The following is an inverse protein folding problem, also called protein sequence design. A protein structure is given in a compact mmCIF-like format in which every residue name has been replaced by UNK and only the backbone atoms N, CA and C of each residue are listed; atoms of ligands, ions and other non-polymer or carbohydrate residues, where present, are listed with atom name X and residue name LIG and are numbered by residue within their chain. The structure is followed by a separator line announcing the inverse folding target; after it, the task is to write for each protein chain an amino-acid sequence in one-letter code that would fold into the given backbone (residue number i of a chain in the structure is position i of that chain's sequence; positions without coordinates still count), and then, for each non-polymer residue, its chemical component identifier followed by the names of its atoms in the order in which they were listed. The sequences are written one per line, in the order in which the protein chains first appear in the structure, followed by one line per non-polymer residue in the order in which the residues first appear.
data_IF_865320783692
#
_entry.id   IF_865320783692
#
_cell.length_a   1.000
_cell.length_b   1.000
_cell.length_c   1.000
_cell.angle_alpha   90.00
_cell.angle_beta   90.00
_cell.angle_gamma   90.00
#
_symmetry.space_group_name_H-M   'P 1'
#
loop_
_entity.id
_entity.type
_entity.pdbx_description
1 polymer ?
#
# COMPACT_ATOMS: atom_id res chain seq x y z
N UNK A 1 -6.72 -3.74 45.04
CA UNK A 1 -5.81 -2.60 44.41
C UNK A 1 -4.87 -3.08 43.33
N UNK A 2 -4.06 -4.29 43.63
CA UNK A 2 -3.36 -5.16 42.56
C UNK A 2 -4.06 -4.98 41.51
N UNK A 3 -5.43 -6.22 41.99
CA UNK A 3 -5.95 -6.46 40.50
C UNK A 3 -6.19 -5.45 39.48
N UNK A 4 -6.96 -4.37 40.12
CA UNK A 4 -7.24 -2.89 39.03
C UNK A 4 -5.68 -2.43 38.47
N UNK A 5 -4.93 -2.48 38.91
CA UNK A 5 -3.52 -2.45 38.30
C UNK A 5 -3.22 -3.38 37.19
N UNK A 6 -2.86 -4.65 37.16
CA UNK A 6 -3.08 -6.11 36.31
C UNK A 6 -4.10 -5.54 35.55
N UNK A 7 -5.20 -5.46 35.95
CA UNK A 7 -6.34 -5.29 34.33
C UNK A 7 -6.28 -3.59 33.90
N UNK A 8 -5.70 -2.73 34.29
CA UNK A 8 -5.24 -1.66 33.35
C UNK A 8 -4.23 -1.54 32.57
N UNK A 9 -3.07 -2.46 33.24
CA UNK A 9 -1.82 -2.22 32.34
C UNK A 9 -2.40 -3.79 30.96
N UNK A 10 -3.11 -4.42 31.37
CA UNK A 10 -3.67 -5.14 30.30
C UNK A 10 -4.07 -4.53 29.18
N UNK A 11 -5.14 -3.97 30.02
CA UNK A 11 -5.93 -2.86 28.59
C UNK A 11 -5.41 -2.31 27.89
N UNK A 12 -3.68 -1.45 28.59
CA UNK A 12 -3.08 -0.82 27.70
C UNK A 12 -2.11 -1.39 27.00
N UNK A 13 -1.78 -2.78 27.44
CA UNK A 13 -0.70 -3.33 26.47
C UNK A 13 -1.68 -4.27 25.52
N UNK A 14 -3.12 -4.50 25.53
CA UNK A 14 -4.37 -5.05 24.23
C UNK A 14 -4.33 -3.82 22.80
N UNK A 15 -4.45 -2.50 23.59
CA UNK A 15 -4.17 -1.46 23.17
C UNK A 15 -2.93 -0.99 21.73
N UNK A 16 -2.24 -1.02 22.84
CA UNK A 16 -0.64 -0.92 22.33
C UNK A 16 -0.61 -2.08 21.35
N UNK A 17 -0.72 -3.44 21.48
CA UNK A 17 -0.33 -4.16 19.98
C UNK A 17 -1.69 -4.26 19.30
N UNK A 18 -2.72 -3.76 19.31
CA UNK A 18 -3.76 -3.35 18.12
C UNK A 18 -3.05 -2.16 17.16
N UNK A 19 -2.72 -1.20 17.71
CA UNK A 19 -1.58 -0.28 16.67
C UNK A 19 -0.45 -0.91 16.17
N UNK A 20 0.32 -1.72 16.94
CA UNK A 20 1.66 -2.40 16.57
C UNK A 20 0.98 -3.26 15.10
N UNK A 21 -0.32 -3.81 15.57
CA UNK A 21 -0.70 -5.08 14.08
C UNK A 21 -0.90 -4.17 13.28
N UNK A 22 -1.62 -3.19 13.08
CA UNK A 22 -2.24 -2.09 12.17
C UNK A 22 -1.01 -1.25 11.27
N UNK A 23 -0.16 -0.97 12.17
CA UNK A 23 1.49 -0.31 12.06
C UNK A 23 2.05 -1.26 10.89
N UNK A 24 2.26 -3.02 11.46
CA UNK A 24 2.27 -3.58 10.47
C UNK A 24 1.83 -3.84 9.12
N UNK A 25 0.77 -3.84 9.35
CA UNK A 25 -0.38 -4.27 8.63
C UNK A 25 0.11 -3.60 7.62
N UNK A 26 0.08 -2.04 7.50
CA UNK A 26 0.02 -0.71 6.44
C UNK A 26 1.46 -0.99 5.98
N UNK A 27 2.88 -1.58 6.77
CA UNK A 27 3.78 -1.36 6.16
C UNK A 27 4.19 -2.83 5.13
N UNK A 28 3.26 -3.57 5.61
CA UNK A 28 3.06 -4.93 4.81
C UNK A 28 2.66 -4.79 3.24
N UNK A 29 1.45 -4.18 3.17
CA UNK A 29 0.71 -3.22 2.04
C UNK A 29 1.13 -2.67 1.41
N UNK A 30 2.43 -1.31 2.08
CA UNK A 30 3.07 -0.34 1.18
C UNK A 30 4.31 -1.18 0.12
N UNK A 31 4.56 -2.10 1.02
CA UNK A 31 5.42 -3.24 0.36
C UNK A 31 5.02 -4.23 -0.41
N UNK A 32 3.94 -4.24 -0.54
CA UNK A 32 3.54 -5.18 -1.46
C UNK A 32 3.26 -3.93 -2.75
N UNK A 33 2.56 -3.10 -2.94
CA UNK A 33 2.20 -2.11 -3.55
C UNK A 33 3.84 -1.36 -4.12
N UNK A 34 4.57 -1.45 -3.61
CA UNK A 34 5.79 -0.99 -3.88
C UNK A 34 6.84 -2.40 -5.21
N UNK A 35 6.22 -3.17 -4.67
CA UNK A 35 6.99 -4.57 -5.37
C UNK A 35 5.71 -4.77 -6.78
N UNK A 36 4.58 -4.29 -6.18
CA UNK A 36 3.65 -4.67 -7.51
C UNK A 36 4.00 -3.40 -8.61
N UNK A 37 4.16 -2.16 -8.44
CA UNK A 37 5.08 -1.25 -9.06
C UNK A 37 6.13 -1.38 -9.55
N UNK A 38 7.20 -2.31 -9.28
CA UNK A 38 8.68 -2.82 -9.90
C UNK A 38 8.63 -3.78 -10.72
N UNK A 39 7.28 -4.52 -10.39
CA UNK A 39 6.96 -5.37 -11.45
C UNK A 39 6.32 -5.27 -12.64
N UNK A 40 5.75 -3.98 -12.80
CA UNK A 40 4.42 -3.67 -14.09
C UNK A 40 5.15 -3.12 -15.33
N UNK A 41 5.40 -3.85 -16.22
CA UNK A 41 6.09 -3.87 -17.06
C UNK A 41 4.80 -2.65 -18.16
N UNK A 42 5.67 -1.64 -18.97
CA UNK A 42 4.66 -0.78 -19.74
C UNK A 42 4.74 -1.16 -21.20
N UNK A 43 5.47 -2.46 -21.55
CA UNK A 43 5.14 -3.00 -22.78
C UNK A 43 4.72 -4.52 -22.78
N UNK A 44 3.75 -4.61 -23.50
CA UNK A 44 2.89 -5.75 -23.68
C UNK A 44 3.51 -6.83 -24.53
N UNK A 45 3.81 -7.79 -24.84
CA UNK A 45 4.26 -8.61 -25.69
C UNK A 45 3.71 -9.83 -25.66
N UNK A 46 2.60 -10.30 -26.99
CA UNK A 46 1.51 -11.73 -26.85
C UNK A 46 2.82 -12.72 -27.73
N UNK A 47 3.45 -14.10 -26.34
CA UNK A 47 4.40 -14.92 -27.67
C UNK A 47 3.78 -15.38 -29.16
N UNK A 48 4.64 -15.09 -29.75
CA UNK A 48 3.64 -15.45 -30.91
C UNK A 48 2.81 -14.99 -32.07
N UNK A 49 2.64 -13.93 -31.38
CA UNK A 49 1.49 -12.83 -31.95
C UNK A 49 2.27 -12.35 -33.33
N UNK A 50 2.09 -11.91 -34.56
CA UNK A 50 2.58 -10.90 -35.83
C UNK A 50 1.61 -9.94 -35.36
N UNK A 51 2.25 -8.58 -35.57
CA UNK A 51 1.19 -7.99 -35.75
C UNK A 51 1.18 -7.04 -36.92
N UNK A 52 0.33 -6.41 -37.57
CA UNK A 52 -0.05 -6.19 -38.68
C UNK A 52 -0.18 -4.42 -38.58
N UNK A 53 0.23 -3.79 -39.93
CA UNK A 53 -0.50 -2.48 -39.87
C UNK A 53 0.05 -1.28 -38.35
N UNK A 54 -1.21 -1.18 -37.56
CA UNK A 54 -0.93 -0.46 -36.67
C UNK A 54 -1.25 -1.01 -35.47
N UNK A 55 -2.03 -2.12 -35.33
CA UNK A 55 -2.10 -3.39 -34.34
C UNK A 55 -1.28 -2.90 -33.21
N UNK A 56 -0.21 -3.27 -33.07
CA UNK A 56 0.78 -2.82 -32.23
C UNK A 56 0.74 -2.09 -31.48
N UNK A 57 0.71 -0.40 -32.15
CA UNK A 57 0.58 1.02 -31.37
C UNK A 57 -0.29 1.18 -30.89
N UNK A 58 -1.91 0.80 -31.63
CA UNK A 58 -3.10 0.63 -30.33
C UNK A 58 -3.25 -0.04 -29.02
N UNK A 59 -2.83 -1.39 -29.22
CA UNK A 59 -2.52 -2.33 -28.25
C UNK A 59 -1.29 -2.08 -27.81
N UNK A 60 -0.58 -1.34 -27.55
CA UNK A 60 0.78 -0.13 -26.69
C UNK A 60 0.25 0.29 -25.69
N UNK A 61 -0.61 1.50 -26.92
CA UNK A 61 -1.35 2.87 -26.17
C UNK A 61 -2.24 2.51 -25.09
N UNK A 62 -3.01 1.54 -25.66
CA UNK A 62 -3.68 1.19 -24.33
C UNK A 62 -3.36 0.19 -23.60
N UNK A 63 -2.56 -0.58 -23.81
CA UNK A 63 -1.83 -0.93 -22.28
C UNK A 63 -1.10 0.04 -21.30
N UNK A 64 0.05 1.23 -22.46
CA UNK A 64 0.54 1.85 -21.48
C UNK A 64 -0.69 2.67 -20.30
N UNK A 65 -1.83 3.28 -20.89
CA UNK A 65 -2.97 4.56 -20.53
C UNK A 65 -3.30 3.05 -19.64
N UNK A 66 -3.42 2.16 -19.14
CA UNK A 66 -4.15 0.88 -18.26
C UNK A 66 -3.19 1.32 -17.10
N UNK A 67 -2.08 1.15 -17.16
CA UNK A 67 -0.51 0.10 -16.84
C UNK A 67 -0.63 1.92 -15.97
N UNK A 68 -1.02 3.16 -16.45
CA UNK A 68 -0.45 4.31 -15.94
C UNK A 68 -1.58 4.56 -14.55
N UNK A 69 -2.86 4.21 -15.18
CA UNK A 69 -3.70 4.66 -14.29
C UNK A 69 -3.80 3.10 -12.97
N UNK A 70 -2.84 2.09 -13.47
CA UNK A 70 -2.78 1.37 -11.91
C UNK A 70 -1.53 1.78 -10.96
N UNK A 71 -0.69 2.19 -11.78
CA UNK A 71 0.62 2.78 -10.87
C UNK A 71 0.28 4.08 -10.30
N UNK A 72 -0.71 4.89 -10.61
CA UNK A 72 -0.96 5.94 -10.14
C UNK A 72 -1.94 5.62 -9.08
N UNK A 73 -3.11 4.62 -8.96
CA UNK A 73 -3.96 4.20 -8.08
C UNK A 73 -3.15 3.36 -6.57
N UNK A 74 -1.98 2.72 -7.20
CA UNK A 74 -1.15 2.13 -6.02
C UNK A 74 -0.10 3.06 -5.88
N UNK A 75 0.41 3.87 -6.08
CA UNK A 75 0.78 5.13 -5.77
C UNK A 75 0.28 5.89 -4.42
N UNK A 76 -1.00 6.14 -4.45
CA UNK A 76 -2.30 7.13 -4.09
C UNK A 76 -2.27 6.39 -2.90
N UNK A 77 -2.54 4.61 -2.79
CA UNK A 77 -2.49 4.20 -1.53
C UNK A 77 -1.54 4.11 -1.10
N UNK A 78 0.03 3.62 -1.24
CA UNK A 78 0.81 4.19 -0.07
C UNK A 78 1.15 5.81 0.60
N UNK A 79 0.58 6.64 -0.75
CA UNK A 79 0.44 7.75 0.20
C UNK A 79 -0.63 8.10 1.64
N UNK A 80 -1.87 7.37 0.54
CA UNK A 80 -2.62 7.09 2.09
C UNK A 80 -2.50 6.22 3.43
N UNK A 81 -2.03 5.16 3.38
CA UNK A 81 -1.07 4.33 4.46
C UNK A 81 -0.10 5.22 4.95
N UNK A 82 0.50 5.81 4.21
CA UNK A 82 1.68 6.53 5.39
C UNK A 82 0.67 7.56 5.98
N UNK A 83 0.30 8.32 5.22
CA UNK A 83 -0.75 9.21 6.03
C UNK A 83 -1.08 9.24 7.34
N UNK A 84 -1.81 7.80 6.88
CA UNK A 84 -2.91 7.23 8.05
C UNK A 84 -1.58 6.39 9.45
N UNK A 85 -0.44 5.91 9.05
CA UNK A 85 0.35 5.88 9.79
C UNK A 85 0.54 6.49 10.29
N UNK A 86 1.05 8.07 9.82
CA UNK A 86 1.79 9.24 10.52
C UNK A 86 0.70 10.07 11.33
N UNK A 87 -0.71 9.73 10.80
CA UNK A 87 -1.68 10.65 12.11
C UNK A 87 -1.73 9.34 13.05
N UNK A 88 -1.67 8.54 13.52
CA UNK A 88 -1.99 7.23 14.26
C UNK A 88 -0.98 7.83 15.37
N UNK A 89 0.47 7.89 14.76
CA UNK A 89 1.93 8.79 15.65
C UNK A 89 1.58 9.96 16.70
N UNK A 90 1.09 10.65 15.82
CA UNK A 90 0.86 11.94 15.65
C UNK A 90 -0.34 12.53 17.17
N UNK A 91 -1.52 11.96 16.69
CA UNK A 91 -2.17 12.11 18.00
C UNK A 91 -1.75 11.40 19.25
N UNK A 92 -0.93 10.61 19.42
CA UNK A 92 -0.46 9.51 20.63
C UNK A 92 0.63 10.77 21.31
N UNK A 93 0.96 11.73 20.67
CA UNK A 93 2.17 12.60 21.02
C UNK A 93 1.99 13.92 21.11
N UNK A 94 0.74 15.08 21.58
CA UNK A 94 0.31 16.40 21.40
C UNK A 94 1.19 17.16 22.08
N UNK A 95 2.20 16.52 23.07
CA UNK A 95 3.26 17.48 23.55
C UNK A 95 4.86 17.27 22.58
N UNK A 96 4.74 16.80 21.35
CA UNK A 96 5.84 16.69 20.47
C UNK A 96 5.33 17.24 19.29
#
# INVERSE_FOLDING_TARGET
MVEFFINDSRLQTCNLQGKVDEYKAANANIRENCELIAKTLLLNLEPGRIYENNDFHEEQLNHRERTAKKLISLHQEIIQKMSQVKETFVSENPDV
#
